data_IF_738088095095
#
_entry.id   IF_738088095095
#
_cell.length_a   1.000
_cell.length_b   1.000
_cell.length_c   1.000
_cell.angle_alpha   90.00
_cell.angle_beta   90.00
_cell.angle_gamma   90.00
#
_symmetry.space_group_name_H-M   'P 1'
#
loop_
_entity.id
_entity.type
_entity.pdbx_description
1 polymer ?
#
# COMPACT_ATOMS: atom_id res chain seq x y z
N UNK A 1 -13.55 11.80 -67.02
CA UNK A 1 -12.45 10.62 -66.84
C UNK A 1 -12.17 10.66 -65.78
N UNK A 2 -12.86 9.96 -65.04
CA UNK A 2 -12.07 9.57 -63.64
C UNK A 2 -10.79 8.73 -64.07
N UNK A 3 -9.26 9.09 -63.10
CA UNK A 3 -8.02 8.74 -63.31
C UNK A 3 -8.23 7.11 -62.81
N UNK A 4 -7.02 6.97 -63.56
CA UNK A 4 -7.03 5.53 -62.74
C UNK A 4 -6.04 5.42 -61.64
N UNK A 5 -5.57 6.83 -61.59
CA UNK A 5 -4.66 6.44 -60.11
C UNK A 5 -5.89 6.57 -58.84
N UNK A 6 -7.18 7.06 -58.59
CA UNK A 6 -7.87 7.20 -57.49
C UNK A 6 -8.45 5.28 -57.32
N UNK A 7 -8.35 4.73 -58.15
CA UNK A 7 -8.46 3.09 -58.05
C UNK A 7 -7.45 2.43 -57.42
N UNK A 8 -6.65 2.73 -57.94
CA UNK A 8 -5.82 2.11 -57.24
C UNK A 8 -4.92 2.18 -55.30
N UNK A 9 -5.49 3.89 -55.37
CA UNK A 9 -5.36 4.23 -53.66
C UNK A 9 -6.21 3.54 -52.95
N UNK A 10 -7.69 3.45 -53.51
CA UNK A 10 -8.97 3.04 -52.84
C UNK A 10 -8.35 1.32 -52.48
N UNK A 11 -8.21 0.26 -53.23
CA UNK A 11 -7.60 -0.87 -53.25
C UNK A 11 -6.35 -0.78 -52.28
N UNK A 12 -5.67 -0.11 -52.13
CA UNK A 12 -4.50 -0.41 -50.86
C UNK A 12 -5.19 -0.09 -50.01
N UNK A 13 -6.33 1.36 -49.62
CA UNK A 13 -7.06 1.30 -48.22
C UNK A 13 -7.41 0.40 -48.19
N UNK A 14 -8.23 -0.54 -48.41
CA UNK A 14 -8.47 -1.53 -48.36
C UNK A 14 -8.38 -3.25 -47.69
N UNK A 15 -7.30 -3.12 -48.61
CA UNK A 15 -5.75 -4.04 -48.24
C UNK A 15 -5.39 -3.80 -46.98
N UNK A 16 -5.33 -2.68 -46.93
CA UNK A 16 -4.58 -2.53 -45.25
C UNK A 16 -5.28 -2.51 -44.00
N UNK A 17 -6.59 -2.31 -44.41
CA UNK A 17 -7.71 -2.26 -43.31
C UNK A 17 -8.19 -3.80 -43.40
N UNK A 18 -8.25 -4.79 -44.31
CA UNK A 18 -8.40 -6.16 -43.95
C UNK A 18 -7.18 -6.91 -43.41
N UNK A 19 -5.75 -6.26 -43.67
CA UNK A 19 -4.83 -6.76 -42.91
C UNK A 19 -4.22 -6.39 -41.16
N UNK A 20 -5.14 -5.32 -41.37
CA UNK A 20 -5.33 -4.95 -39.53
C UNK A 20 -6.42 -5.59 -38.97
N UNK A 21 -7.50 -6.02 -39.89
CA UNK A 21 -9.15 -6.88 -38.86
C UNK A 21 -8.44 -8.33 -38.34
N UNK A 22 -7.25 -8.81 -39.50
CA UNK A 22 -7.09 -10.10 -38.90
C UNK A 22 -5.92 -10.43 -37.71
N UNK A 23 -4.79 -9.78 -37.56
CA UNK A 23 -4.45 -9.23 -36.43
C UNK A 23 -4.73 -9.01 -35.28
N UNK A 24 -5.92 -8.71 -34.91
CA UNK A 24 -7.09 -8.61 -33.86
C UNK A 24 -7.83 -9.45 -33.17
N UNK A 25 -7.91 -10.90 -34.01
CA UNK A 25 -8.58 -11.60 -33.93
C UNK A 25 -7.87 -12.75 -32.89
N UNK A 26 -6.71 -12.90 -32.94
CA UNK A 26 -5.74 -13.80 -32.14
C UNK A 26 -6.49 -14.29 -30.85
N UNK A 27 -7.90 -14.75 -30.43
CA UNK A 27 -8.31 -15.15 -29.14
C UNK A 27 -7.63 -15.91 -28.33
N UNK A 28 -7.21 -15.20 -27.14
CA UNK A 28 -6.56 -15.47 -25.99
C UNK A 28 -7.08 -16.82 -25.78
N UNK A 29 -6.10 -17.86 -26.04
CA UNK A 29 -6.16 -19.43 -26.07
C UNK A 29 -5.65 -19.26 -24.41
N UNK A 30 -6.93 -19.65 -23.58
CA UNK A 30 -7.08 -19.92 -22.25
C UNK A 30 -6.75 -21.40 -22.19
N UNK A 31 -5.94 -22.13 -22.02
CA UNK A 31 -5.47 -23.21 -21.48
C UNK A 31 -6.26 -23.55 -20.01
N UNK A 32 -7.61 -24.43 -19.97
CA UNK A 32 -8.18 -24.76 -18.98
C UNK A 32 -7.33 -25.39 -18.25
N UNK A 33 -7.09 -25.10 -17.32
CA UNK A 33 -6.33 -26.34 -15.99
C UNK A 33 -7.15 -26.74 -15.02
N UNK A 34 -7.08 -28.18 -15.06
CA UNK A 34 -7.95 -28.60 -14.03
C UNK A 34 -8.07 -27.88 -12.72
N UNK A 35 -8.64 -27.47 -11.54
CA UNK A 35 -8.62 -27.36 -10.58
C UNK A 35 -7.61 -26.88 -9.61
N UNK A 36 -7.39 -25.44 -9.60
CA UNK A 36 -7.10 -24.89 -8.18
C UNK A 36 -7.63 -23.74 -8.11
N UNK A 37 -8.47 -23.44 -6.76
CA UNK A 37 -9.02 -22.96 -6.64
C UNK A 37 -8.84 -22.01 -6.26
N UNK A 38 -9.27 -20.44 -6.89
CA UNK A 38 -8.69 -18.84 -6.79
C UNK A 38 -8.26 -18.95 -5.18
N UNK A 39 -7.63 -19.42 -4.66
CA UNK A 39 -7.42 -18.96 -3.59
C UNK A 39 -5.86 -18.14 -4.21
N UNK A 40 -6.11 -16.71 -4.38
CA UNK A 40 -5.14 -15.75 -4.69
C UNK A 40 -4.46 -15.70 -3.30
N UNK A 41 -3.49 -16.33 -2.98
CA UNK A 41 -2.61 -15.88 -1.80
C UNK A 41 -2.02 -14.86 -1.96
N UNK A 42 -2.41 -13.29 -1.10
CA UNK A 42 -2.01 -12.45 -1.74
C UNK A 42 -0.07 -12.76 -1.82
N UNK A 43 0.53 -12.83 -2.69
CA UNK A 43 1.73 -12.72 -3.10
C UNK A 43 2.52 -11.73 -2.30
N UNK A 44 2.63 -11.87 -0.91
CA UNK A 44 3.51 -10.97 -0.44
C UNK A 44 5.18 -10.27 -1.14
N UNK A 45 4.68 -9.56 -1.52
CA UNK A 45 5.77 -8.95 -2.26
C UNK A 45 7.02 -9.30 -1.82
N UNK A 46 8.04 -9.81 -2.22
CA UNK A 46 9.06 -10.37 -2.05
C UNK A 46 9.66 -8.64 -1.79
N UNK A 47 10.10 -8.22 -0.19
CA UNK A 47 10.93 -7.24 -0.05
C UNK A 47 10.14 -6.12 -0.11
N UNK A 48 8.83 -6.22 0.82
CA UNK A 48 8.26 -5.38 1.58
C UNK A 48 8.93 -5.14 2.89
N UNK A 49 8.66 -3.84 3.26
CA UNK A 49 9.33 -3.07 4.76
C UNK A 49 8.21 -3.02 5.55
N UNK A 50 8.62 -3.47 6.56
CA UNK A 50 7.58 -3.73 8.09
C UNK A 50 8.05 -2.30 8.92
N UNK A 51 7.11 -1.99 9.56
CA UNK A 51 7.29 -0.56 10.06
C UNK A 51 6.25 -0.98 11.25
N UNK A 52 7.11 -1.56 12.50
CA UNK A 52 6.42 -2.06 13.80
C UNK A 52 6.83 -0.58 14.49
N UNK A 53 5.44 -0.16 15.26
CA UNK A 53 5.79 1.05 16.25
C UNK A 53 4.79 0.57 17.44
N UNK A 54 5.73 0.40 18.71
CA UNK A 54 4.74 -0.12 19.74
C UNK A 54 4.85 1.58 20.58
N UNK A 55 3.38 1.67 20.90
CA UNK A 55 3.41 2.59 21.95
C UNK A 55 3.10 2.68 23.55
N UNK A 56 3.60 3.56 24.44
CA UNK A 56 3.59 3.71 25.97
C UNK A 56 2.67 4.82 26.03
N UNK A 57 1.56 5.14 26.41
CA UNK A 57 1.06 6.33 27.11
C UNK A 57 1.15 6.63 28.64
N UNK A 58 1.06 7.82 28.72
CA UNK A 58 1.03 8.02 30.19
C UNK A 58 0.16 7.46 31.15
N UNK A 59 0.71 6.85 32.48
CA UNK A 59 -0.14 6.80 33.29
C UNK A 59 -1.60 7.40 33.71
N UNK A 60 -3.08 6.52 33.59
CA UNK A 60 -3.89 7.98 34.17
C UNK A 60 -4.57 8.49 32.94
N UNK A 61 -4.13 8.27 31.48
CA UNK A 61 -4.65 8.54 30.22
C UNK A 61 -5.99 7.53 29.99
N UNK A 62 -7.07 7.93 29.56
CA UNK A 62 -8.23 7.32 29.08
C UNK A 62 -7.93 6.58 28.16
N UNK A 63 -9.06 5.67 27.74
CA UNK A 63 -9.08 5.05 26.89
C UNK A 63 -9.63 5.91 25.46
N UNK A 64 -10.71 6.76 26.21
CA UNK A 64 -11.62 7.49 24.89
C UNK A 64 -10.42 8.67 24.92
N UNK A 65 -9.54 9.03 25.67
CA UNK A 65 -8.46 10.04 25.04
C UNK A 65 -7.27 9.16 23.87
N UNK A 66 -7.49 8.08 24.15
CA UNK A 66 -6.24 7.39 23.38
C UNK A 66 -6.88 7.00 21.89
N UNK A 67 -8.13 6.51 21.90
CA UNK A 67 -8.80 6.42 20.91
C UNK A 67 -8.91 7.37 19.75
N UNK A 68 -9.00 8.42 19.76
CA UNK A 68 -8.63 9.18 18.72
C UNK A 68 -7.58 9.29 17.90
N UNK A 69 -6.40 8.94 18.57
CA UNK A 69 -4.96 8.96 18.17
C UNK A 69 -4.79 7.51 17.50
N UNK A 70 -5.46 6.36 17.87
CA UNK A 70 -5.29 5.10 17.40
C UNK A 70 -5.93 5.31 16.14
N UNK A 71 -7.02 5.53 15.71
CA UNK A 71 -7.90 5.91 14.88
C UNK A 71 -7.24 6.73 13.97
N UNK A 72 -7.16 7.99 14.50
CA UNK A 72 -5.63 9.16 13.44
C UNK A 72 -4.51 8.10 13.02
N UNK A 73 -3.66 7.18 13.36
CA UNK A 73 -2.63 6.11 12.89
C UNK A 73 -3.31 5.52 11.76
N UNK A 74 -4.41 4.59 11.91
CA UNK A 74 -5.03 3.88 10.97
C UNK A 74 -5.11 4.60 9.70
N UNK A 75 -5.63 5.68 10.25
CA UNK A 75 -6.39 6.75 8.81
C UNK A 75 -4.88 7.19 7.89
N UNK A 76 -3.91 7.46 8.23
CA UNK A 76 -2.48 7.72 8.00
C UNK A 76 -2.32 6.92 6.54
N UNK A 77 -3.16 5.73 6.50
CA UNK A 77 -3.04 4.61 5.15
C UNK A 77 -3.26 5.24 3.96
N UNK A 78 -4.47 6.05 4.56
CA UNK A 78 -5.37 6.94 3.53
C UNK A 78 -4.71 8.48 3.19
N UNK A 79 -4.44 8.94 4.18
CA UNK A 79 -4.20 10.52 4.26
C UNK A 79 -2.86 10.75 3.83
N UNK A 80 -1.44 9.41 4.40
CA UNK A 80 -0.40 9.59 3.42
C UNK A 80 0.21 9.32 1.79
N UNK A 81 0.42 10.57 1.30
CA UNK A 81 -0.05 10.70 -0.36
C UNK A 81 1.77 10.83 -0.69
N UNK A 82 1.83 9.74 -1.86
CA UNK A 82 3.30 9.76 -2.21
C UNK A 82 3.21 10.92 -3.01
N UNK A 83 4.52 11.84 -2.85
CA UNK A 83 4.93 12.87 -3.83
C UNK A 83 5.10 13.34 -4.98
N UNK A 84 5.02 12.01 -5.97
CA UNK A 84 5.37 12.10 -7.38
C UNK A 84 3.91 11.43 -7.88
N UNK A 85 3.04 10.10 -7.14
CA UNK A 85 2.34 9.73 -8.06
C UNK A 85 1.17 10.33 -7.66
N UNK A 86 0.93 11.02 -6.01
CA UNK A 86 -0.09 11.41 -5.82
C UNK A 86 -1.57 10.45 -5.30
N UNK A 87 -0.96 9.80 -4.92
CA UNK A 87 -1.71 8.89 -4.12
C UNK A 87 -1.14 8.03 -2.72
N UNK A 88 -2.40 7.35 -2.18
CA UNK A 88 -1.78 6.77 -1.13
C UNK A 88 -0.59 5.80 -1.21
N UNK A 89 -0.02 5.31 -0.45
CA UNK A 89 1.57 4.62 -0.34
C UNK A 89 1.67 3.31 0.52
N UNK A 90 0.72 3.67 1.73
CA UNK A 90 0.84 2.43 2.41
C UNK A 90 0.26 1.47 2.15
N UNK A 91 1.15 0.49 2.35
CA UNK A 91 0.29 -1.01 1.58
C UNK A 91 -0.97 -1.47 3.39
N UNK A 92 -0.41 -1.08 3.69
CA UNK A 92 -1.45 -1.54 5.33
C UNK A 92 -0.89 -1.11 6.46
N UNK A 93 -2.20 -0.60 7.29
CA UNK A 93 -1.83 -0.41 8.81
C UNK A 93 -2.68 -1.54 9.56
N UNK A 94 -2.37 -2.13 10.59
CA UNK A 94 -2.69 -2.63 11.41
C UNK A 94 -2.51 -2.50 13.12
N UNK A 95 -3.28 -3.00 13.94
CA UNK A 95 -2.72 -2.68 15.47
C UNK A 95 -4.32 -1.71 16.35
N UNK A 96 -3.63 -1.54 17.61
CA UNK A 96 -4.56 -1.95 18.95
C UNK A 96 -3.77 -1.73 20.19
N UNK A 97 -4.46 -2.44 20.97
CA UNK A 97 -4.70 -2.23 22.50
C UNK A 97 -4.08 -3.64 22.79
N UNK A 98 -2.87 -4.01 23.55
CA UNK A 98 -2.29 -5.16 23.80
C UNK A 98 -2.88 -5.89 24.48
N UNK A 99 -2.79 -7.11 24.64
CA UNK A 99 -3.83 -8.23 25.33
C UNK A 99 -3.20 -9.36 25.13
N UNK A 100 -1.81 -9.39 25.42
CA UNK A 100 -0.61 -10.55 25.52
C UNK A 100 -0.70 -10.99 26.92
N UNK A 101 -0.73 -12.36 26.95
CA UNK A 101 -0.43 -12.90 28.37
C UNK A 101 0.39 -13.38 28.85
N UNK A 102 1.78 -12.55 28.11
CA UNK A 102 3.34 -13.13 28.81
C UNK A 102 3.89 -11.92 29.23
N UNK A 103 3.14 -11.27 30.16
CA UNK A 103 3.40 -9.76 30.69
C UNK A 103 4.95 -9.27 30.32
N UNK A 104 5.53 -9.59 28.81
CA UNK A 104 6.64 -9.41 28.34
C UNK A 104 6.49 -7.95 27.72
N UNK A 105 5.29 -6.93 27.96
CA UNK A 105 5.18 -6.02 27.33
C UNK A 105 5.95 -4.67 27.54
N UNK A 106 6.49 -4.63 28.94
CA UNK A 106 7.44 -3.71 29.35
C UNK A 106 7.15 -1.84 28.99
N UNK A 107 5.28 -2.22 29.79
CA UNK A 107 4.61 -0.91 29.69
C UNK A 107 4.12 -0.68 28.47
N UNK A 108 4.77 -1.16 27.07
CA UNK A 108 3.65 -0.58 25.99
C UNK A 108 2.52 -1.46 26.15
N UNK A 109 1.41 -0.55 25.19
CA UNK A 109 -0.02 -0.82 25.73
C UNK A 109 -0.59 -1.09 24.30
N UNK A 110 -0.30 -0.18 23.25
CA UNK A 110 -0.63 -0.40 21.75
C UNK A 110 0.84 -0.69 20.78
N UNK A 111 0.16 -1.75 20.04
CA UNK A 111 1.03 -1.89 19.11
C UNK A 111 0.39 -2.00 17.33
N UNK A 112 1.20 -1.24 16.75
CA UNK A 112 0.79 -0.97 14.94
C UNK A 112 1.92 -1.73 14.19
N UNK A 113 1.26 -1.94 12.94
CA UNK A 113 2.45 -2.53 11.66
C UNK A 113 1.94 -2.11 10.62
N UNK A 114 2.74 -1.32 9.93
CA UNK A 114 2.53 -0.81 8.55
C UNK A 114 3.67 -1.84 7.95
N UNK A 115 3.19 -1.65 6.58
CA UNK A 115 3.95 -2.20 5.34
C UNK A 115 4.31 -1.53 4.37
N UNK A 116 5.01 -1.10 3.58
CA UNK A 116 5.48 -0.22 2.54
C UNK A 116 5.93 -1.10 1.15
N UNK A 117 5.82 -0.73 0.29
CA UNK A 117 6.31 -1.51 -0.93
C UNK A 117 7.90 -1.53 -1.43
N UNK A 118 9.11 -0.17 -0.46
CA UNK A 118 10.39 -0.37 -0.61
C UNK A 118 10.47 0.23 0.59
N UNK A 119 11.91 1.22 0.77
CA UNK A 119 12.57 1.46 1.94
C UNK A 119 12.41 2.55 1.48
N UNK A 120 12.38 3.39 0.26
CA UNK A 120 12.03 4.62 0.15
C UNK A 120 10.47 5.11 0.66
N UNK A 121 9.45 4.54 0.57
CA UNK A 121 8.54 4.81 0.64
C UNK A 121 8.39 4.93 2.68
N UNK A 122 9.28 4.01 3.45
CA UNK A 122 9.34 4.06 4.82
C UNK A 122 10.00 5.37 5.09
N UNK A 123 11.50 5.52 4.42
CA UNK A 123 12.21 6.92 5.03
C UNK A 123 11.03 7.85 4.38
N UNK A 124 10.70 8.27 3.21
CA UNK A 124 9.47 9.49 3.54
C UNK A 124 8.63 9.76 4.25
N UNK A 125 7.90 8.46 4.39
CA UNK A 125 7.01 8.36 5.39
C UNK A 125 7.04 9.20 6.75
N UNK A 126 8.85 8.52 7.30
CA UNK A 126 9.29 8.54 8.51
C UNK A 126 9.84 10.51 8.64
N UNK A 127 10.38 10.61 7.57
CA UNK A 127 11.12 12.01 7.57
C UNK A 127 10.51 13.17 6.94
N UNK A 128 9.26 13.18 6.20
CA UNK A 128 9.01 14.22 5.15
C UNK A 128 7.76 14.16 5.30
N UNK A 129 7.14 12.97 5.06
CA UNK A 129 4.83 12.95 4.67
C UNK A 129 4.59 13.85 6.02
N UNK A 130 4.10 14.95 5.34
CA UNK A 130 3.45 16.05 6.35
C UNK A 130 2.38 15.35 7.47
N UNK A 131 1.45 14.66 6.38
CA UNK A 131 0.17 13.56 7.17
C UNK A 131 0.81 13.16 8.73
N UNK A 132 2.03 12.52 8.57
CA UNK A 132 2.74 11.38 9.39
C UNK A 132 3.33 12.98 10.41
N UNK A 133 3.94 14.03 10.56
CA UNK A 133 4.58 14.80 10.90
C UNK A 133 3.56 15.72 11.67
N UNK A 134 2.34 16.15 11.59
CA UNK A 134 1.06 16.30 12.04
C UNK A 134 0.49 15.28 12.70
N UNK A 135 0.51 14.30 12.59
CA UNK A 135 0.40 12.98 13.23
C UNK A 135 1.14 12.48 14.37
N UNK A 136 2.63 12.59 14.64
CA UNK A 136 3.58 12.79 15.54
C UNK A 136 3.39 13.66 16.23
N UNK A 137 3.00 15.16 16.18
CA UNK A 137 2.77 16.27 16.66
C UNK A 137 1.72 16.00 17.68
N UNK A 138 0.40 15.09 17.48
CA UNK A 138 -1.08 14.93 18.14
C UNK A 138 -0.87 13.90 19.07
N UNK A 139 -0.01 12.88 18.94
CA UNK A 139 1.10 12.07 19.99
C UNK A 139 1.41 12.13 20.88
N UNK A 140 2.59 13.04 20.81
CA UNK A 140 3.16 14.28 22.04
C UNK A 140 2.19 14.70 22.33
N UNK A 141 1.40 15.45 22.24
CA UNK A 141 0.46 16.51 22.87
C UNK A 141 -0.99 15.88 23.71
N UNK A 142 -0.96 13.88 23.33
CA UNK A 142 -2.27 13.57 23.35
C UNK A 142 -1.82 12.34 24.85
N UNK A 143 -0.31 12.46 25.51
CA UNK A 143 -0.03 11.91 26.17
C UNK A 143 0.81 10.65 26.09
N UNK A 144 1.72 10.58 25.00
CA UNK A 144 2.77 9.56 24.44
C UNK A 144 3.67 9.50 25.62
N UNK A 145 3.89 8.65 26.36
CA UNK A 145 4.99 8.52 27.29
C UNK A 145 6.42 8.07 26.59
N UNK A 146 6.69 6.87 25.68
CA UNK A 146 7.36 6.07 25.50
C UNK A 146 6.85 5.87 23.64
N UNK A 147 8.01 5.59 23.02
CA UNK A 147 7.75 4.84 21.47
C UNK A 147 9.02 3.72 20.96
N UNK A 148 8.80 2.69 20.87
CA UNK A 148 9.26 1.85 20.01
C UNK A 148 9.08 1.55 19.07
N UNK A 149 10.00 1.21 17.56
CA UNK A 149 10.14 1.40 16.41
C UNK A 149 10.90 0.36 16.29
N UNK A 150 10.74 -0.52 14.86
CA UNK A 150 11.67 -1.49 14.70
C UNK A 150 10.93 -1.77 13.39
N UNK A 151 12.32 -1.70 12.64
CA UNK A 151 12.09 -1.87 10.84
C UNK A 151 12.65 -3.07 10.19
N UNK A 152 12.22 -3.94 9.71
CA UNK A 152 12.58 -5.44 8.77
C UNK A 152 12.18 -5.41 7.24
N UNK A 153 13.07 -5.61 6.77
CA UNK A 153 12.69 -6.06 5.45
C UNK A 153 12.71 -7.86 5.21
N UNK A 154 10.91 -7.87 4.52
CA UNK A 154 10.36 -9.16 4.79
C UNK A 154 11.42 -10.10 4.07
N UNK A 155 12.02 -11.25 4.59
CA UNK A 155 12.96 -12.10 4.47
C UNK A 155 14.29 -12.00 4.28
N UNK A 156 14.95 -11.23 4.86
CA UNK A 156 16.03 -10.73 5.05
C UNK A 156 16.34 -10.75 6.55
N UNK A 157 17.65 -11.52 6.79
CA UNK A 157 18.34 -12.14 8.36
C UNK A 157 19.44 -11.92 8.64
#
# INVERSE_FOLDING_TARGET
MIGRGILFVLFFAVLLLISFSIFYNAGSFTIPHPGLGNNLIPVMAANTVVHIVLLQFASGITAEAVKPLCDAFIKLKDTCIHPETQKPYILSIKGGFDNSIEDLQHGYTHAFVLEFSTTWDRDYYVEKDPAHQVFKGALKSGGLANVTVVDFTNGVY
#
